data_IF_007358778640
#
_entry.id   IF_007358778640
#
_cell.length_a   1.000
_cell.length_b   1.000
_cell.length_c   1.000
_cell.angle_alpha   90.00
_cell.angle_beta   90.00
_cell.angle_gamma   90.00
#
_symmetry.space_group_name_H-M   'P 1'
#
loop_
_entity.id
_entity.type
_entity.pdbx_description
1 polymer ?
#
# COMPACT_ATOMS: atom_id res chain seq x y z
N UNK A 1 -4.81 -18.73 3.79
CA UNK A 1 -5.04 -17.51 3.31
C UNK A 1 -6.46 -17.10 4.27
N UNK A 2 -5.90 -15.76 4.81
CA UNK A 2 -7.44 -15.04 5.55
C UNK A 2 -7.90 -13.90 5.44
N UNK A 3 -9.17 -14.50 5.19
CA UNK A 3 -10.07 -13.01 5.02
C UNK A 3 -10.35 -12.45 5.93
N UNK A 4 -10.05 -11.15 5.61
CA UNK A 4 -10.35 -9.88 6.74
C UNK A 4 -11.59 -9.18 6.71
N UNK A 5 -12.62 -8.48 7.18
CA UNK A 5 -13.60 -7.67 7.05
C UNK A 5 -13.54 -6.27 7.45
N UNK A 6 -14.22 -5.11 6.69
CA UNK A 6 -13.60 -4.13 6.57
C UNK A 6 -13.31 -3.16 7.95
N UNK A 7 -13.68 -3.15 9.25
CA UNK A 7 -13.18 -2.89 10.55
C UNK A 7 -11.86 -3.54 10.32
N UNK A 8 -11.33 -4.61 10.22
CA UNK A 8 -9.94 -5.10 10.32
C UNK A 8 -9.15 -4.85 9.11
N UNK A 9 -9.83 -3.96 8.13
CA UNK A 9 -8.79 -3.49 6.68
C UNK A 9 -8.57 -1.68 7.74
N UNK A 10 -9.94 -0.96 8.15
CA UNK A 10 -9.64 0.14 8.55
C UNK A 10 -8.80 0.29 9.88
N UNK A 11 -8.96 -0.86 10.50
CA UNK A 11 -7.94 -1.29 12.14
C UNK A 11 -5.93 -1.39 11.49
N UNK A 12 -5.93 -1.98 9.95
CA UNK A 12 -4.58 -2.30 9.65
C UNK A 12 -4.03 -1.21 8.39
N UNK A 13 -4.98 -0.56 7.91
CA UNK A 13 -4.45 0.54 6.97
C UNK A 13 -4.40 1.88 7.59
N UNK A 14 -5.57 1.83 8.43
CA UNK A 14 -5.74 3.47 9.14
C UNK A 14 -6.75 4.81 8.46
N UNK A 15 -7.12 3.58 7.22
CA UNK A 15 -7.95 4.31 6.41
C UNK A 15 -9.25 4.91 6.63
N UNK A 16 -10.17 5.38 6.16
CA UNK A 16 -11.42 5.54 6.64
C UNK A 16 -12.33 4.79 5.54
N UNK A 17 -13.40 4.32 5.73
CA UNK A 17 -14.42 3.70 4.85
C UNK A 17 -14.56 4.48 3.56
N UNK A 18 -15.05 5.68 3.48
CA UNK A 18 -15.01 6.57 2.31
C UNK A 18 -13.43 6.48 1.24
N UNK A 19 -12.45 6.73 1.58
CA UNK A 19 -10.79 6.59 1.25
C UNK A 19 -10.92 5.05 0.69
N UNK A 20 -11.24 3.91 1.53
CA UNK A 20 -11.17 2.30 0.88
C UNK A 20 -12.49 2.75 -0.40
N UNK A 21 -13.28 2.68 -0.03
CA UNK A 21 -13.68 2.44 -1.47
C UNK A 21 -13.68 3.51 -2.69
N UNK A 22 -13.29 4.78 -2.20
CA UNK A 22 -12.81 5.99 -3.39
C UNK A 22 -11.57 4.88 -3.87
N UNK A 23 -10.85 4.10 -3.41
CA UNK A 23 -9.64 3.47 -4.27
C UNK A 23 -9.80 2.42 -4.66
N UNK A 24 -10.80 1.67 -3.86
CA UNK A 24 -11.78 0.40 -5.10
C UNK A 24 -11.93 1.09 -6.65
N UNK A 25 -13.07 2.01 -6.55
CA UNK A 25 -13.82 2.46 -7.25
C UNK A 25 -12.49 2.96 -8.42
N UNK A 26 -11.23 3.51 -8.09
CA UNK A 26 -9.98 4.02 -8.63
C UNK A 26 -8.80 2.64 -9.47
N UNK A 27 -9.66 1.73 -8.65
CA UNK A 27 -8.38 0.65 -8.98
C UNK A 27 -7.53 0.60 -8.21
N UNK A 28 -6.70 1.28 -7.27
CA UNK A 28 -5.96 1.43 -6.62
C UNK A 28 -5.74 0.66 -5.21
N UNK A 29 -6.52 -0.05 -4.56
CA UNK A 29 -6.94 -0.89 -3.54
C UNK A 29 -7.04 -2.38 -3.97
N UNK A 30 -6.87 -3.28 -3.47
CA UNK A 30 -7.05 -4.74 -3.22
C UNK A 30 -9.00 -4.81 -3.41
N UNK A 31 -9.05 -5.95 -4.44
CA UNK A 31 -10.21 -5.96 -4.62
C UNK A 31 -11.57 -6.55 -3.81
N UNK A 32 -12.44 -6.78 -3.34
CA UNK A 32 -13.62 -7.35 -2.49
C UNK A 32 -13.78 -8.71 -2.68
N UNK A 33 -13.25 -9.80 -1.96
CA UNK A 33 -14.12 -10.94 -2.28
C UNK A 33 -15.51 -11.18 -1.76
N UNK A 34 -16.94 -11.85 -2.64
CA UNK A 34 -17.56 -12.14 -2.34
C UNK A 34 -17.68 -12.98 -1.17
N UNK A 35 -18.14 -13.20 -0.33
CA UNK A 35 -18.36 -14.57 1.13
C UNK A 35 -20.07 -14.39 0.83
N UNK A 36 -21.00 -14.15 0.05
CA UNK A 36 -22.08 -14.18 -0.11
C UNK A 36 -22.99 -13.03 -0.23
N UNK A 37 -24.45 -13.02 -0.51
CA UNK A 37 -25.39 -12.05 -0.89
C UNK A 37 -25.05 -10.64 -0.21
N UNK A 38 -24.41 -10.80 0.93
CA UNK A 38 -24.26 -8.95 1.70
C UNK A 38 -23.00 -9.31 2.41
N UNK A 39 -22.09 -9.97 2.00
CA UNK A 39 -21.15 -10.47 3.23
C UNK A 39 -19.77 -10.08 2.04
N UNK A 40 -19.20 -9.24 2.05
CA UNK A 40 -17.29 -8.74 1.35
C UNK A 40 -16.41 -8.76 2.13
N UNK A 41 -15.30 -9.43 2.20
CA UNK A 41 -14.28 -9.23 2.79
C UNK A 41 -13.22 -8.50 2.14
N UNK A 42 -11.49 -8.94 2.20
CA UNK A 42 -10.32 -8.66 1.39
C UNK A 42 -9.09 -9.83 2.38
N UNK A 43 -8.24 -10.20 1.24
CA UNK A 43 -7.53 -11.29 1.44
C UNK A 43 -6.25 -10.66 2.21
N UNK A 44 -6.12 -11.21 3.14
CA UNK A 44 -5.26 -10.57 4.41
C UNK A 44 -3.65 -10.05 3.43
N UNK A 45 -3.28 -10.61 3.10
CA UNK A 45 -2.04 -10.89 2.34
C UNK A 45 -2.22 -9.84 0.90
N UNK A 46 -2.83 -9.34 0.73
CA UNK A 46 -3.01 -8.50 -0.74
C UNK A 46 -3.40 -6.75 0.48
N UNK A 47 -4.06 -6.74 1.42
CA UNK A 47 -3.71 -5.74 1.80
C UNK A 47 -2.61 -5.50 2.29
N UNK A 48 -1.53 -6.17 3.21
CA UNK A 48 -0.64 -5.99 3.32
C UNK A 48 0.37 -6.02 2.41
N UNK A 49 0.57 -6.47 1.25
CA UNK A 49 1.30 -6.06 -0.03
C UNK A 49 0.76 -5.10 -0.36
N UNK A 50 -0.10 -4.34 -0.18
CA UNK A 50 -0.68 -2.85 -0.68
C UNK A 50 -0.11 -2.13 0.11
N UNK A 51 -0.12 -2.12 1.74
CA UNK A 51 0.75 -1.60 2.23
C UNK A 51 2.29 -0.84 1.89
N UNK A 52 2.69 -2.49 1.41
CA UNK A 52 4.03 -2.31 1.86
C UNK A 52 4.62 -1.60 0.25
N UNK A 53 3.48 -1.87 -0.69
CA UNK A 53 3.99 -1.05 -2.12
C UNK A 53 3.73 0.65 -1.58
N UNK A 54 2.87 1.04 -0.72
CA UNK A 54 2.89 2.63 -0.22
C UNK A 54 4.32 3.19 0.42
N UNK A 55 4.42 1.90 1.09
CA UNK A 55 5.78 2.39 2.33
C UNK A 55 7.37 2.30 0.85
N UNK A 56 6.80 1.24 -0.03
CA UNK A 56 8.18 1.24 -0.91
C UNK A 56 8.03 2.59 -1.95
N UNK A 57 6.77 3.26 -2.26
CA UNK A 57 6.71 3.94 -3.28
C UNK A 57 6.92 5.46 -2.75
N UNK A 58 6.71 5.64 -0.96
CA UNK A 58 7.30 6.95 -0.10
C UNK A 58 8.87 7.02 0.13
N UNK A 59 9.27 5.71 0.02
CA UNK A 59 10.60 5.61 0.15
C UNK A 59 11.41 5.41 -1.19
N UNK A 60 11.00 5.07 -2.13
CA UNK A 60 11.69 5.68 -3.22
C UNK A 60 11.50 6.96 -3.49
N UNK A 61 10.69 7.74 -3.10
CA UNK A 61 10.63 9.26 -3.35
C UNK A 61 11.24 9.63 -2.24
N UNK A 62 11.36 9.26 -1.06
CA UNK A 62 13.04 9.57 -0.22
C UNK A 62 13.96 9.62 -0.70
N UNK A 63 14.67 8.70 -1.46
CA UNK A 63 15.72 8.30 -1.79
C UNK A 63 15.80 9.30 -3.15
N UNK A 64 15.06 9.88 -3.74
CA UNK A 64 15.42 10.13 -4.66
C UNK A 64 15.72 12.43 -4.26
N UNK A 65 16.88 12.64 -4.73
CA UNK A 65 18.20 12.03 -5.02
C UNK A 65 19.14 12.76 -4.04
N UNK A 66 19.30 12.29 -2.76
CA UNK A 66 20.14 12.54 -2.01
C UNK A 66 21.68 11.73 -2.08
N UNK A 67 21.60 11.13 -3.00
CA UNK A 67 22.52 10.53 -3.67
C UNK A 67 23.60 11.15 -4.68
N UNK A 68 22.60 11.91 -5.43
CA UNK A 68 23.43 12.51 -6.75
C UNK A 68 24.64 13.32 -6.14
N UNK A 69 25.01 14.01 -5.22
CA UNK A 69 25.60 14.70 -4.40
C UNK A 69 27.01 14.02 -3.40
N UNK A 70 27.04 12.64 -4.05
CA UNK A 70 28.43 12.39 -3.20
C UNK A 70 29.64 11.20 -3.98
N UNK A 71 29.09 11.29 -4.87
CA UNK A 71 30.96 10.49 -6.21
C UNK A 71 31.49 11.49 -6.98
N UNK A 72 31.99 12.56 -6.39
CA UNK A 72 33.44 13.16 -7.23
C UNK A 72 34.03 13.56 -6.48
N UNK A 73 34.64 12.38 -5.72
CA UNK A 73 35.93 13.41 -4.70
C UNK A 73 36.69 11.37 -5.01
N UNK A 74 37.53 11.05 -5.45
CA UNK A 74 38.96 10.45 -5.19
C UNK A 74 39.14 10.02 -6.94
N UNK A 75 40.27 10.47 -7.44
CA UNK A 75 41.20 10.25 -8.18
C UNK A 75 41.85 11.39 -9.04
N UNK A 76 42.58 12.37 -8.02
CA UNK A 76 44.26 12.28 -7.74
C UNK A 76 44.63 12.46 -9.41
N UNK A 77 45.45 13.06 -9.43
CA UNK A 77 46.88 13.21 -10.02
C UNK A 77 46.79 13.98 -11.51
#
# INVERSE_FOLDING_TARGET
MRIIRLKEVIDTTGLARSTIYKYIGEGTFPATVSLGDRCVGWVYSEICDWILARIEERDLAADAPIRAGRLEMVSSN
#
